data_IF_346330644780
#
_entry.id   IF_346330644780
#
_cell.length_a   1.000
_cell.length_b   1.000
_cell.length_c   1.000
_cell.angle_alpha   90.00
_cell.angle_beta   90.00
_cell.angle_gamma   90.00
#
_symmetry.space_group_name_H-M   'P 1'
#
loop_
_entity.id
_entity.type
_entity.pdbx_description
1 polymer ?
#
# COMPACT_ATOMS: atom_id res chain seq x y z
N UNK A 1 14.54 -31.68 -22.35
CA UNK A 1 15.06 -30.40 -22.57
C UNK A 1 14.27 -29.67 -21.73
N UNK A 2 14.85 -28.61 -20.80
CA UNK A 2 14.37 -27.80 -19.89
C UNK A 2 13.36 -27.06 -20.58
N UNK A 3 11.96 -26.95 -20.41
CA UNK A 3 10.92 -25.80 -21.23
C UNK A 3 11.71 -24.26 -19.99
N UNK A 4 11.75 -23.77 -21.03
CA UNK A 4 11.87 -22.10 -20.58
C UNK A 4 10.53 -21.62 -20.30
N UNK A 5 10.49 -20.83 -19.02
CA UNK A 5 8.79 -20.84 -17.81
C UNK A 5 9.18 -19.47 -17.84
N UNK A 6 8.72 -18.37 -18.41
CA UNK A 6 8.53 -17.02 -18.41
C UNK A 6 8.19 -16.66 -17.35
N UNK A 7 8.55 -15.21 -16.98
CA UNK A 7 7.82 -14.82 -15.32
C UNK A 7 6.11 -15.16 -15.66
N UNK A 8 5.83 -15.20 -14.45
CA UNK A 8 4.34 -15.18 -14.63
C UNK A 8 3.91 -14.57 -12.96
N UNK A 9 3.41 -13.75 -13.55
CA UNK A 9 2.04 -13.30 -12.29
C UNK A 9 1.85 -14.03 -11.85
N UNK A 10 1.15 -14.38 -10.08
CA UNK A 10 0.53 -15.04 -9.34
C UNK A 10 -0.17 -13.66 -9.14
N UNK A 11 -1.46 -14.12 -8.91
CA UNK A 11 -2.60 -12.97 -8.19
C UNK A 11 -3.41 -14.26 -7.16
N UNK A 12 -4.06 -13.55 -6.12
CA UNK A 12 -4.51 -14.25 -4.72
C UNK A 12 -5.26 -13.64 -4.19
N UNK A 13 -6.01 -13.61 -3.28
CA UNK A 13 -6.98 -12.80 -2.76
C UNK A 13 -6.08 -12.76 -1.18
N UNK A 14 -6.12 -11.55 -0.94
CA UNK A 14 -5.11 -10.98 0.51
C UNK A 14 -6.43 -10.72 1.38
N UNK A 15 -6.18 -10.91 2.56
CA UNK A 15 -7.08 -10.77 3.82
C UNK A 15 -7.49 -9.27 3.71
N UNK A 16 -9.19 -8.50 3.74
CA UNK A 16 -9.51 -7.75 4.21
C UNK A 16 -9.87 -7.43 5.89
N UNK A 17 -9.85 -6.47 6.08
CA UNK A 17 -10.48 -6.40 7.71
C UNK A 17 -12.08 -5.97 7.38
N UNK A 18 -12.91 -5.97 6.25
CA UNK A 18 -14.04 -5.46 6.12
C UNK A 18 -14.59 -6.42 5.09
N UNK A 19 -13.89 -6.75 5.05
CA UNK A 19 -14.46 -8.64 3.94
C UNK A 19 -14.51 -7.55 2.53
N UNK A 20 -14.01 -6.44 2.34
CA UNK A 20 -13.97 -5.99 0.70
C UNK A 20 -13.18 -6.63 -0.33
N UNK A 21 -13.02 -6.53 -1.39
CA UNK A 21 -12.43 -7.45 -2.59
C UNK A 21 -10.86 -6.75 -2.32
N UNK A 22 -9.82 -7.79 -1.53
CA UNK A 22 -8.64 -7.45 -1.85
C UNK A 22 -7.76 -8.58 -2.64
N UNK A 23 -7.01 -8.22 -3.48
CA UNK A 23 -6.18 -8.96 -4.23
C UNK A 23 -4.77 -8.29 -4.33
N UNK A 24 -3.78 -9.32 -3.67
CA UNK A 24 -1.69 -9.44 -4.16
C UNK A 24 -1.87 -9.86 -5.51
N UNK A 25 -0.48 -9.25 -6.09
CA UNK A 25 -0.04 -9.56 -7.46
C UNK A 25 1.15 -9.63 -7.32
N UNK A 26 2.03 -10.77 -7.55
CA UNK A 26 3.55 -10.76 -7.49
C UNK A 26 4.43 -11.27 -8.82
N UNK A 27 5.50 -11.59 -9.51
CA UNK A 27 6.19 -11.74 -10.55
C UNK A 27 6.93 -13.62 -9.82
N UNK A 28 6.49 -14.49 -10.33
CA UNK A 28 7.63 -15.91 -9.95
C UNK A 28 9.03 -15.37 -10.66
N UNK A 29 9.50 -15.62 -10.32
CA UNK A 29 11.20 -15.87 -11.45
C UNK A 29 11.69 -17.52 -11.50
N UNK A 30 11.99 -17.58 -12.56
CA UNK A 30 12.22 -18.83 -13.20
C UNK A 30 13.65 -19.74 -12.15
N UNK A 31 13.73 -19.38 -11.01
CA UNK A 31 14.83 -20.44 -9.41
C UNK A 31 14.02 -20.66 -8.78
N UNK A 32 12.88 -20.72 -8.87
CA UNK A 32 11.70 -20.79 -8.36
C UNK A 32 10.93 -22.98 -8.80
N UNK A 33 11.46 -24.03 -8.52
CA UNK A 33 10.54 -24.84 -8.80
C UNK A 33 9.37 -25.50 -9.40
N UNK A 34 9.18 -25.94 -10.26
CA UNK A 34 8.49 -26.74 -11.25
C UNK A 34 7.05 -26.21 -10.94
N UNK A 35 6.72 -26.13 -12.37
CA UNK A 35 5.46 -25.31 -12.91
C UNK A 35 3.89 -26.12 -12.52
N UNK A 36 4.36 -27.52 -11.98
CA UNK A 36 3.11 -28.45 -11.86
C UNK A 36 2.00 -28.59 -9.94
N UNK A 37 3.21 -27.78 -9.70
CA UNK A 37 2.45 -27.40 -8.20
C UNK A 37 1.89 -26.73 -7.67
N UNK A 38 0.61 -27.33 -7.30
CA UNK A 38 -0.76 -26.01 -6.68
C UNK A 38 -0.32 -25.12 -6.19
N UNK A 39 -1.30 -24.00 -6.38
CA UNK A 39 -0.97 -22.51 -5.59
C UNK A 39 -0.43 -22.37 -3.99
N UNK A 40 -1.19 -23.33 -3.67
CA UNK A 40 -1.63 -23.49 -2.08
C UNK A 40 0.39 -24.10 -1.29
N UNK A 41 0.64 -24.60 -2.76
CA UNK A 41 2.89 -25.29 -2.26
C UNK A 41 3.69 -24.12 -3.13
N UNK A 42 3.21 -22.93 -3.31
CA UNK A 42 3.99 -21.95 -4.00
C UNK A 42 4.00 -20.74 -3.23
N UNK A 43 3.41 -20.66 -1.84
CA UNK A 43 2.89 -19.54 -0.66
C UNK A 43 4.85 -19.19 -0.26
N UNK A 44 5.28 -20.42 0.09
CA UNK A 44 6.94 -19.69 0.60
C UNK A 44 8.06 -18.97 -0.61
N UNK A 45 7.20 -18.41 -1.56
CA UNK A 45 7.86 -17.26 -2.23
C UNK A 45 7.18 -15.97 -2.56
N UNK A 46 6.40 -16.15 -1.75
CA UNK A 46 5.26 -14.27 -2.00
C UNK A 46 6.49 -13.63 -0.92
N UNK A 47 6.30 -12.30 -1.53
CA UNK A 47 6.85 -11.00 -0.55
C UNK A 47 6.38 -10.87 -0.25
N UNK A 48 6.97 -10.67 1.36
CA UNK A 48 6.23 -10.14 2.33
C UNK A 48 5.86 -8.73 2.67
N UNK A 49 6.70 -7.95 1.49
CA UNK A 49 6.03 -6.54 1.63
C UNK A 49 5.40 -6.52 0.46
N UNK A 50 4.43 -5.07 0.95
CA UNK A 50 3.25 -4.77 -0.15
C UNK A 50 3.32 -3.07 -0.49
N UNK A 51 3.28 -2.74 -1.88
CA UNK A 51 2.71 -1.78 -1.95
C UNK A 51 1.09 -1.50 -2.00
N UNK A 52 1.02 -0.58 -1.57
CA UNK A 52 -0.86 -0.61 -0.86
C UNK A 52 -1.50 0.14 -2.37
N UNK A 53 -2.17 -0.27 -3.21
CA UNK A 53 -3.22 0.54 -4.21
C UNK A 53 -4.97 0.27 -3.62
N UNK A 54 -5.22 1.58 -3.95
CA UNK A 54 -6.66 1.67 -3.74
C UNK A 54 -7.29 1.48 -5.37
N UNK A 55 -7.89 0.60 -5.86
CA UNK A 55 -9.10 0.91 -6.44
C UNK A 55 -10.07 1.49 -5.85
N UNK A 56 -10.87 2.77 -6.36
CA UNK A 56 -11.32 3.21 -6.08
C UNK A 56 -12.82 3.77 -6.46
N UNK A 57 -12.76 2.88 -8.00
CA UNK A 57 -13.63 3.43 -9.29
C UNK A 57 -15.24 2.42 -8.35
N UNK A 58 -16.70 3.13 -9.16
CA UNK A 58 -17.64 2.11 -8.47
C UNK A 58 -17.41 0.36 -9.03
N UNK A 59 -16.33 0.38 -9.75
CA UNK A 59 -15.98 -1.61 -10.31
C UNK A 59 -15.20 -1.93 -9.12
N UNK A 60 -14.83 -1.43 -8.03
CA UNK A 60 -14.00 -1.27 -6.78
C UNK A 60 -14.86 -2.71 -6.17
N UNK A 61 -16.52 -2.99 -5.79
CA UNK A 61 -16.68 -4.03 -5.41
C UNK A 61 -16.82 -5.69 -6.35
N UNK A 62 -16.48 -5.19 -7.49
CA UNK A 62 -16.37 -6.70 -8.24
C UNK A 62 -14.79 -7.08 -8.17
N UNK A 63 -14.84 -8.60 -7.97
CA UNK A 63 -13.88 -9.04 -7.33
C UNK A 63 -12.96 -9.43 -8.56
N UNK A 64 -13.32 -9.74 -9.80
CA UNK A 64 -12.66 -9.64 -11.05
C UNK A 64 -12.18 -8.49 -11.44
N UNK A 65 -12.61 -7.52 -10.83
CA UNK A 65 -12.28 -6.66 -11.29
C UNK A 65 -11.24 -6.11 -10.78
N UNK A 66 -11.04 -6.49 -9.41
CA UNK A 66 -9.82 -5.55 -8.43
C UNK A 66 -8.76 -6.65 -8.87
N UNK A 67 -9.11 -7.74 -8.98
CA UNK A 67 -8.28 -9.05 -9.55
C UNK A 67 -7.61 -8.65 -10.49
N UNK A 68 -8.17 -8.36 -11.60
CA UNK A 68 -7.80 -7.71 -12.86
C UNK A 68 -6.70 -6.72 -12.68
N UNK A 69 -7.19 -5.51 -12.08
CA UNK A 69 -6.34 -4.15 -11.30
C UNK A 69 -4.97 -4.77 -11.14
N UNK A 70 -5.39 -5.89 -9.94
CA UNK A 70 -3.88 -6.14 -9.21
C UNK A 70 -2.95 -7.08 -10.02
N UNK A 71 -3.38 -8.07 -10.87
CA UNK A 71 -2.48 -8.49 -12.20
C UNK A 71 -1.92 -7.29 -13.05
N UNK A 72 -2.87 -6.61 -13.81
CA UNK A 72 -2.02 -5.36 -14.60
C UNK A 72 -1.34 -4.67 -13.74
N UNK A 73 -1.37 -4.02 -13.01
CA UNK A 73 -0.11 -3.15 -12.12
C UNK A 73 1.17 -3.84 -11.65
N UNK A 74 0.60 -5.38 -11.16
CA UNK A 74 1.95 -6.56 -12.05
C UNK A 74 2.62 -6.14 -12.38
N UNK A 75 1.96 -6.72 -13.82
CA UNK A 75 2.11 -6.56 -15.09
C UNK A 75 3.33 -5.03 -15.45
N UNK A 76 2.66 -4.30 -15.51
CA UNK A 76 3.07 -2.89 -15.85
C UNK A 76 4.15 -2.30 -14.31
N UNK A 77 4.36 -2.86 -13.24
CA UNK A 77 5.44 -2.07 -12.21
C UNK A 77 6.72 -2.78 -12.02
N UNK A 78 6.59 -4.34 -12.47
CA UNK A 78 7.19 -5.23 -11.55
C UNK A 78 8.86 -4.92 -11.98
N UNK A 79 9.31 -4.70 -13.39
CA UNK A 79 10.44 -4.24 -13.70
C UNK A 79 11.02 -3.73 -12.92
N UNK A 80 10.49 -2.06 -13.12
CA UNK A 80 10.78 -0.91 -12.35
C UNK A 80 11.34 -1.24 -10.88
N UNK A 81 9.96 -2.08 -10.27
CA UNK A 81 10.11 -2.26 -9.07
C UNK A 81 11.66 -2.79 -8.75
N UNK A 82 11.56 -4.37 -9.66
CA UNK A 82 13.11 -5.07 -9.19
C UNK A 82 13.99 -5.03 -9.67
N UNK A 83 14.14 -3.84 -10.31
CA UNK A 83 14.99 -2.97 -10.96
C UNK A 83 15.99 -2.86 -9.78
N UNK A 84 15.65 -2.27 -8.60
CA UNK A 84 15.55 -0.75 -7.87
C UNK A 84 15.58 -1.66 -6.69
N UNK A 85 14.67 -2.78 -5.85
CA UNK A 85 14.43 -3.25 -5.20
C UNK A 85 15.33 -4.37 -4.40
N UNK A 86 16.33 -4.88 -4.90
CA UNK A 86 17.65 -5.71 -5.42
C UNK A 86 17.47 -6.64 -3.99
N UNK A 87 17.02 -6.03 -2.73
CA UNK A 87 17.14 -6.81 -1.92
C UNK A 87 16.16 -7.80 -0.81
N UNK A 88 14.91 -6.61 -0.96
CA UNK A 88 13.15 -7.05 -0.20
C UNK A 88 12.74 -7.01 -1.67
N UNK A 89 11.86 -8.20 -2.46
CA UNK A 89 10.66 -8.18 -3.21
C UNK A 89 9.72 -7.17 -2.34
N UNK A 90 8.59 -6.50 -3.53
CA UNK A 90 7.67 -6.18 -2.80
C UNK A 90 6.08 -7.10 -3.83
N UNK A 91 5.27 -7.35 -3.59
CA UNK A 91 3.88 -7.37 -3.98
C UNK A 91 3.47 -6.36 -3.78
N UNK A 92 2.06 -6.13 -4.84
CA UNK A 92 1.35 -5.24 -5.09
C UNK A 92 0.23 -5.78 -4.44
N UNK A 93 -0.62 -5.23 -3.52
CA UNK A 93 -1.78 -5.00 -3.21
C UNK A 93 -2.69 -4.31 -3.31
N UNK A 94 -4.39 -4.92 -4.26
CA UNK A 94 -5.20 -3.82 -4.43
C UNK A 94 -5.99 -3.87 -3.40
N UNK A 95 -6.94 -3.15 -2.67
CA UNK A 95 -7.97 -3.01 -2.31
C UNK A 95 -9.00 -2.23 -2.92
N UNK A 96 -9.96 -2.66 -2.82
CA UNK A 96 -11.33 -2.23 -3.83
C UNK A 96 -12.41 -1.85 -2.71
N UNK A 97 -12.15 -0.23 -3.07
CA UNK A 97 -12.71 0.32 -2.04
C UNK A 97 -13.93 1.60 -3.00
N UNK A 98 -14.89 1.03 -3.49
CA UNK A 98 -15.49 1.95 -4.27
C UNK A 98 -16.34 3.06 -3.65
N UNK A 99 -15.99 4.03 -4.44
CA UNK A 99 -16.49 5.50 -4.05
C UNK A 99 -17.26 6.08 -5.01
N UNK A 100 -18.28 6.94 -4.40
CA UNK A 100 -18.89 7.46 -5.30
C UNK A 100 -18.55 8.58 -6.48
N UNK A 101 -18.96 8.53 -7.35
CA UNK A 101 -18.81 9.64 -8.87
C UNK A 101 -18.86 10.72 -8.29
N UNK A 102 -17.71 11.81 -8.42
CA UNK A 102 -18.01 13.32 -8.00
C UNK A 102 -17.27 13.37 -6.53
N UNK A 103 -16.96 12.56 -5.74
CA UNK A 103 -16.41 12.29 -4.40
C UNK A 103 -15.12 13.67 -4.65
N UNK A 104 -14.89 14.44 -4.02
CA UNK A 104 -13.44 15.35 -4.23
C UNK A 104 -12.59 14.72 -4.07
N UNK A 105 -10.87 14.91 -4.51
CA UNK A 105 -9.97 13.89 -4.53
C UNK A 105 -9.40 13.98 -3.29
N UNK A 106 -9.93 15.27 -2.19
CA UNK A 106 -9.49 14.87 -0.79
C UNK A 106 -10.40 13.85 0.10
N UNK A 107 -11.23 14.14 -0.23
CA UNK A 107 -12.14 12.79 0.49
C UNK A 107 -12.22 11.87 0.21
N UNK A 108 -11.82 11.63 -1.07
CA UNK A 108 -11.61 10.14 -1.86
C UNK A 108 -9.99 9.50 -1.13
N UNK A 109 -9.08 10.08 -1.02
CA UNK A 109 -7.73 10.26 -0.21
C UNK A 109 -8.20 10.00 1.54
N UNK A 110 -8.93 10.75 2.13
CA UNK A 110 -8.96 10.63 3.50
C UNK A 110 -9.55 9.22 3.63
N UNK A 111 -11.10 8.77 2.71
CA UNK A 111 -11.52 7.44 2.87
C UNK A 111 -10.27 5.89 3.00
N UNK A 112 -9.62 6.56 1.95
CA UNK A 112 -8.32 5.24 1.86
C UNK A 112 -7.37 5.03 3.23
N UNK A 113 -7.25 6.10 3.70
CA UNK A 113 -6.54 6.65 4.07
C UNK A 113 -6.82 6.18 5.77
N UNK A 114 -8.23 6.25 5.96
CA UNK A 114 -9.05 5.58 7.45
C UNK A 114 -9.11 4.03 7.25
N UNK A 115 -9.40 3.27 5.86
CA UNK A 115 -9.70 2.08 5.67
C UNK A 115 -8.17 1.79 5.55
N UNK A 116 -6.83 1.83 5.29
CA UNK A 116 -5.82 1.69 5.19
C UNK A 116 -4.97 1.66 6.76
N UNK A 117 -5.44 2.89 7.97
CA UNK A 117 -5.33 2.48 9.35
C UNK A 117 -6.22 1.43 10.03
N UNK A 118 -6.91 1.04 9.16
CA UNK A 118 -8.18 0.14 9.89
C UNK A 118 -7.64 -1.55 9.46
N UNK A 119 -7.19 -1.72 8.23
CA UNK A 119 -6.28 -2.73 7.70
C UNK A 119 -5.24 -3.04 8.40
N UNK A 120 -4.11 -1.85 8.93
CA UNK A 120 -2.61 -2.36 9.77
C UNK A 120 -3.51 -2.73 11.18
N UNK A 121 -4.38 -1.85 11.53
CA UNK A 121 -4.56 -2.34 12.82
C UNK A 121 -5.18 -3.60 13.12
N UNK A 122 -6.24 -4.11 11.94
CA UNK A 122 -6.48 -5.73 11.80
C UNK A 122 -5.76 -6.57 12.07
N UNK A 123 -4.52 -6.47 10.36
CA UNK A 123 -3.63 -7.27 10.76
C UNK A 123 -2.57 -7.25 11.85
N UNK A 124 -2.11 -6.28 12.58
CA UNK A 124 -1.23 -6.06 14.08
C UNK A 124 -2.24 -6.99 15.15
N UNK A 125 -3.54 -6.68 14.89
CA UNK A 125 -4.02 -7.84 16.40
C UNK A 125 -4.42 -9.07 15.37
N UNK A 126 -3.97 -9.61 14.70
CA UNK A 126 -4.01 -11.18 14.25
C UNK A 126 -2.70 -11.37 14.13
N UNK A 127 -1.82 -10.79 14.23
CA UNK A 127 -0.75 -11.05 14.83
C UNK A 127 0.27 -11.86 13.28
N UNK A 128 -0.76 -12.16 12.22
CA UNK A 128 -0.04 -12.60 10.97
C UNK A 128 0.85 -11.80 9.87
N UNK A 129 2.17 -12.22 9.43
CA UNK A 129 3.12 -11.96 9.35
C UNK A 129 2.86 -11.67 7.62
N UNK A 130 2.15 -12.35 7.35
CA UNK A 130 2.06 -13.20 5.55
C UNK A 130 1.39 -12.01 4.58
N UNK A 131 1.08 -10.84 5.13
CA UNK A 131 0.75 -9.94 4.66
C UNK A 131 0.85 -8.53 5.32
N UNK A 132 1.80 -8.76 5.40
CA UNK A 132 2.42 -7.64 5.51
C UNK A 132 2.07 -6.06 5.32
N UNK A 133 2.04 -4.98 5.64
CA UNK A 133 1.79 -3.59 5.39
C UNK A 133 2.95 -2.72 6.10
N UNK A 134 4.11 -2.59 4.97
CA UNK A 134 5.74 -1.43 5.34
C UNK A 134 4.65 -0.19 5.88
N UNK A 135 5.28 0.21 7.16
CA UNK A 135 6.03 2.04 7.14
C UNK A 135 6.70 2.12 6.04
N UNK A 136 7.59 3.39 5.28
CA UNK A 136 8.38 3.93 4.53
C UNK A 136 8.92 4.89 5.16
N UNK A 137 10.49 4.74 5.43
CA UNK A 137 11.09 6.10 6.10
C UNK A 137 11.69 7.18 4.51
N UNK A 138 11.25 8.35 4.80
CA UNK A 138 11.31 9.24 3.99
C UNK A 138 12.32 10.18 4.42
N UNK A 139 12.32 11.42 3.45
CA UNK A 139 13.99 12.37 4.07
C UNK A 139 13.35 12.80 5.27
N UNK A 140 12.33 13.05 6.49
CA UNK A 140 11.62 13.53 7.53
C UNK A 140 11.35 12.62 8.08
N UNK A 141 11.05 11.28 8.27
CA UNK A 141 10.23 10.57 9.10
C UNK A 141 10.07 9.36 8.30
N UNK A 142 9.00 8.28 9.46
CA UNK A 142 8.39 7.15 8.67
C UNK A 142 6.87 7.74 8.72
N UNK A 143 6.56 7.00 7.33
CA UNK A 143 5.55 7.67 6.47
C UNK A 143 4.84 6.26 6.06
N UNK A 144 3.26 6.39 6.18
CA UNK A 144 2.24 5.13 5.04
C UNK A 144 2.71 5.76 3.92
N UNK A 145 2.34 4.86 2.17
CA UNK A 145 2.03 5.39 1.37
C UNK A 145 1.15 4.25 0.97
N UNK A 146 0.58 4.88 0.50
CA UNK A 146 -0.66 4.48 -0.61
C UNK A 146 -1.08 4.85 -1.94
N UNK A 147 -1.31 4.10 -2.80
CA UNK A 147 -1.86 4.62 -4.42
C UNK A 147 -3.02 4.66 -4.45
N UNK A 148 -4.22 5.31 -4.85
CA UNK A 148 -4.80 6.03 -5.48
C UNK A 148 -5.35 5.53 -6.95
N UNK A 149 -6.14 4.66 -7.22
CA UNK A 149 -6.61 4.69 -8.98
C UNK A 149 -7.75 5.60 -8.90
N UNK A 150 -7.84 6.71 -9.58
CA UNK A 150 -8.48 7.75 -9.84
C UNK A 150 -8.96 7.75 -11.12
N UNK A 151 -9.77 6.74 -11.49
CA UNK A 151 -10.22 6.63 -12.85
C UNK A 151 -11.55 6.93 -12.84
N UNK A 152 -12.19 8.28 -13.83
CA UNK A 152 -13.70 8.01 -14.67
C UNK A 152 -12.95 7.80 -15.21
N UNK A 153 -13.65 6.48 -16.31
CA UNK A 153 -13.87 5.81 -17.32
C UNK A 153 -12.96 6.20 -18.79
N UNK A 154 -11.45 5.49 -19.23
CA UNK A 154 -11.08 5.85 -20.66
C UNK A 154 -12.01 6.48 -21.32
N UNK A 155 -11.89 7.95 -21.54
CA UNK A 155 -12.95 8.19 -22.96
C UNK A 155 -12.02 8.15 -24.32
N UNK A 156 -12.55 7.18 -25.47
CA UNK A 156 -12.19 6.72 -26.55
C UNK A 156 -11.41 7.48 -27.11
N UNK A 157 -11.23 8.69 -27.03
CA UNK A 157 -9.93 9.56 -28.13
C UNK A 157 -9.30 10.15 -26.65
N UNK A 158 -7.73 10.17 -27.29
CA UNK A 158 -6.40 11.03 -27.27
C UNK A 158 -5.93 11.76 -25.96
N UNK A 159 -6.79 12.18 -25.32
CA UNK A 159 -6.45 13.01 -24.17
C UNK A 159 -6.46 12.21 -23.36
N UNK A 160 -5.08 12.53 -23.23
CA UNK A 160 -4.24 12.23 -21.71
C UNK A 160 -5.23 12.23 -20.17
N UNK A 161 -5.62 11.69 -20.04
CA UNK A 161 -6.09 11.91 -18.62
C UNK A 161 -5.31 12.58 -17.68
N UNK A 162 -5.93 13.89 -17.08
CA UNK A 162 -4.99 14.24 -15.53
C UNK A 162 -5.29 13.34 -14.34
N UNK A 163 -4.65 13.32 -13.75
CA UNK A 163 -4.32 12.37 -12.18
C UNK A 163 -5.05 11.45 -12.21
N UNK A 164 -4.75 10.61 -13.10
CA UNK A 164 -5.06 9.00 -13.05
C UNK A 164 -4.93 7.93 -11.80
N UNK A 165 -3.70 8.80 -10.84
CA UNK A 165 -3.11 7.89 -9.94
C UNK A 165 -2.83 9.44 -8.94
N UNK A 166 -3.08 9.30 -7.46
CA UNK A 166 -2.86 9.54 -6.37
C UNK A 166 -1.77 9.24 -5.28
N UNK A 167 -0.71 9.46 -5.74
CA UNK A 167 0.26 8.86 -4.51
C UNK A 167 0.39 9.38 -3.28
N UNK A 168 -0.41 8.72 -2.02
CA UNK A 168 -0.68 9.35 -1.04
C UNK A 168 0.47 8.95 0.01
N UNK A 169 1.14 9.79 0.65
CA UNK A 169 2.08 9.78 1.86
C UNK A 169 1.80 10.41 2.91
N UNK A 170 1.55 9.81 4.12
CA UNK A 170 0.85 10.21 5.42
C UNK A 170 2.02 10.24 6.49
N UNK A 171 2.21 10.91 7.41
CA UNK A 171 3.31 10.99 8.48
C UNK A 171 2.64 10.24 9.58
N UNK A 172 3.43 8.97 10.35
CA UNK A 172 3.08 8.52 11.07
C UNK A 172 3.65 9.42 12.61
N UNK A 173 4.22 10.51 12.22
CA UNK A 173 5.33 11.27 13.73
C UNK A 173 3.84 12.54 13.91
N UNK A 174 3.17 12.11 15.42
CA UNK A 174 2.32 13.82 16.01
C UNK A 174 3.50 14.85 15.82
N UNK A 175 4.90 14.22 16.22
CA UNK A 175 5.48 15.89 16.31
C UNK A 175 5.56 16.42 15.53
N UNK A 176 5.53 16.26 14.42
CA UNK A 176 5.33 17.17 13.06
C UNK A 176 4.15 17.74 13.28
N UNK A 177 3.15 17.73 13.78
CA UNK A 177 2.07 18.75 14.13
C UNK A 177 1.89 19.65 15.31
N UNK A 178 2.84 18.96 15.88
CA UNK A 178 3.02 19.95 17.36
C UNK A 178 4.44 21.11 16.86
N UNK A 179 5.29 21.06 16.17
CA UNK A 179 5.99 21.97 15.57
C UNK A 179 5.19 22.75 14.56
N UNK A 180 4.05 22.35 13.82
CA UNK A 180 3.69 22.96 12.90
C UNK A 180 2.01 22.40 12.66
N UNK A 181 1.25 23.33 13.37
CA UNK A 181 -0.15 23.07 13.67
C UNK A 181 -0.77 22.78 12.16
N UNK A 182 -0.37 23.41 11.13
CA UNK A 182 -0.80 23.96 9.75
C UNK A 182 -0.11 22.85 8.99
N UNK A 183 0.57 22.25 9.58
CA UNK A 183 1.27 20.51 8.84
C UNK A 183 0.16 19.51 8.67
N UNK A 184 0.27 19.51 6.99
CA UNK A 184 -0.87 18.68 6.82
C UNK A 184 -0.65 17.07 6.72
N UNK A 185 -1.40 16.33 7.80
CA UNK A 185 -1.41 15.02 8.21
C UNK A 185 -0.65 14.24 6.81
N UNK A 186 -1.27 14.69 5.37
CA UNK A 186 -0.46 13.26 4.27
C UNK A 186 -0.23 14.75 3.27
N UNK A 187 0.83 14.34 2.34
CA UNK A 187 0.94 14.99 1.13
C UNK A 187 0.16 13.82 -0.14
N UNK A 188 -0.28 14.61 -1.15
CA UNK A 188 -1.03 14.65 -2.14
C UNK A 188 -0.11 14.62 -3.59
N UNK A 189 0.13 14.00 -4.05
CA UNK A 189 1.00 13.88 -5.43
C UNK A 189 0.57 13.26 -6.53
N UNK A 190 -0.40 13.74 -7.62
CA UNK A 190 -1.02 13.66 -8.86
C UNK A 190 0.47 13.05 -10.00
N UNK A 191 -0.26 12.07 -10.74
CA UNK A 191 0.50 11.18 -12.00
C UNK A 191 -0.81 10.97 -13.24
N UNK A 192 -0.60 11.70 -14.34
CA UNK A 192 -0.91 11.67 -15.19
C UNK A 192 -1.11 10.02 -15.66
N UNK A 193 -0.36 9.81 -15.71
CA UNK A 193 0.06 7.91 -16.19
C UNK A 193 1.10 7.11 -15.16
N UNK A 194 0.94 5.87 -15.14
CA UNK A 194 1.55 4.55 -14.86
C UNK A 194 3.31 5.37 -15.37
N UNK A 195 3.65 5.67 -16.36
CA UNK A 195 5.08 5.89 -16.65
C UNK A 195 5.73 7.29 -15.79
N UNK A 196 4.79 8.29 -15.52
CA UNK A 196 5.28 9.07 -14.51
C UNK A 196 5.34 8.54 -13.46
N UNK A 197 4.49 7.47 -13.02
CA UNK A 197 4.80 6.81 -11.33
C UNK A 197 6.20 6.17 -12.00
N UNK A 198 7.08 6.12 -12.79
CA UNK A 198 8.01 5.25 -12.76
C UNK A 198 9.45 5.50 -11.58
N UNK A 199 9.23 7.13 -11.22
CA UNK A 199 10.61 7.68 -10.20
C UNK A 199 9.52 7.23 -9.09
N UNK A 200 8.48 7.37 -8.38
CA UNK A 200 7.99 6.68 -7.34
C UNK A 200 8.15 5.22 -7.11
N UNK A 201 8.25 4.39 -8.29
CA UNK A 201 8.98 3.13 -7.66
C UNK A 201 9.98 2.49 -8.02
N UNK A 202 11.12 3.56 -8.34
CA UNK A 202 12.34 3.75 -8.45
C UNK A 202 12.74 4.29 -7.02
N UNK A 203 12.37 5.20 -6.12
CA UNK A 203 12.30 5.49 -4.63
C UNK A 203 11.48 4.70 -3.68
N UNK A 204 10.90 3.56 -4.00
CA UNK A 204 10.17 2.79 -3.13
C UNK A 204 11.65 1.53 -2.28
N UNK A 205 12.15 1.00 -2.88
CA UNK A 205 13.04 0.58 -2.37
C UNK A 205 14.42 1.16 -1.60
N UNK A 206 14.39 2.71 -1.92
CA UNK A 206 14.92 2.99 -0.91
C UNK A 206 14.52 3.47 0.49
N UNK A 207 13.30 3.79 0.38
CA UNK A 207 12.02 3.54 1.91
C UNK A 207 12.15 2.31 2.31
N UNK A 208 12.27 1.14 1.68
CA UNK A 208 12.49 -0.05 2.38
C UNK A 208 13.96 -0.13 3.20
N UNK A 209 14.98 0.15 2.65
CA UNK A 209 16.02 0.17 2.98
C UNK A 209 16.58 -0.10 4.50
N UNK A 210 15.51 1.22 5.41
CA UNK A 210 16.48 1.45 7.04
C UNK A 210 15.10 0.41 7.54
N UNK A 211 14.84 -1.15 6.90
CA UNK A 211 14.04 -2.57 7.36
C UNK A 211 14.85 -3.64 7.32
N UNK A 212 16.45 -3.24 6.64
CA UNK A 212 17.03 -4.35 6.26
C UNK A 212 18.03 -5.07 7.75
N UNK A 213 17.87 -4.27 9.12
CA UNK A 213 18.90 -4.94 10.05
C UNK A 213 18.00 -5.81 11.20
N UNK A 214 16.92 -6.17 10.90
CA UNK A 214 16.59 -7.11 11.93
C UNK A 214 15.05 -7.17 11.80
N UNK A 215 14.52 -8.50 11.76
CA UNK A 215 13.19 -8.93 11.28
C UNK A 215 12.22 -9.09 12.69
N UNK A 216 13.03 -8.64 13.99
CA UNK A 216 12.86 -8.62 15.49
C UNK A 216 12.69 -7.03 15.49
N UNK A 217 12.96 -6.42 14.51
CA UNK A 217 12.75 -4.50 14.56
C UNK A 217 11.72 -4.27 13.91
N UNK A 218 11.38 -4.78 12.92
CA UNK A 218 9.99 -4.99 12.63
C UNK A 218 8.53 -4.87 13.99
N UNK A 219 9.04 -5.98 14.63
CA UNK A 219 8.27 -6.36 15.79
C UNK A 219 8.50 -4.86 16.67
N UNK A 220 9.52 -4.36 16.75
CA UNK A 220 10.45 -3.35 17.92
C UNK A 220 9.42 -2.15 17.04
N UNK A 221 9.40 -1.69 15.76
CA UNK A 221 9.20 -0.84 15.12
C UNK A 221 7.70 -0.52 15.46
N UNK A 222 6.77 -1.83 15.16
CA UNK A 222 5.40 -2.00 15.46
C UNK A 222 5.25 -1.61 17.01
N UNK A 223 5.84 -2.35 17.94
CA UNK A 223 5.81 -1.92 19.05
C UNK A 223 5.90 -0.44 20.16
N UNK A 224 6.48 -0.17 19.19
CA UNK A 224 6.58 1.47 19.59
C UNK A 224 5.78 2.14 18.68
N UNK A 225 5.64 2.00 17.54
CA UNK A 225 4.66 2.63 16.65
C UNK A 225 3.11 2.85 17.17
N UNK A 226 2.64 0.98 18.50
CA UNK A 226 1.35 0.97 19.11
C UNK A 226 1.74 1.67 20.68
N UNK A 227 2.59 1.46 21.36
CA UNK A 227 2.67 2.53 22.22
C UNK A 227 2.44 4.27 21.72
N UNK A 228 3.24 4.71 20.62
CA UNK A 228 3.16 5.93 20.02
C UNK A 228 1.70 6.08 20.14
N UNK A 229 0.76 5.64 19.17
CA UNK A 229 -0.45 5.64 19.35
C UNK A 229 -1.57 5.24 20.07
N UNK A 230 -1.10 4.81 21.49
CA UNK A 230 -2.12 4.14 22.91
C UNK A 230 -2.18 5.86 23.05
N UNK A 231 -1.85 6.59 22.39
CA UNK A 231 -2.26 8.09 23.53
C UNK A 231 -3.72 8.65 23.44
N UNK A 232 -4.14 7.86 24.68
CA UNK A 232 -5.45 8.85 24.97
C UNK A 232 -5.06 10.09 25.80
N UNK A 233 -5.83 11.10 25.11
CA UNK A 233 -5.85 12.31 25.35
C UNK A 233 -5.74 12.50 26.55
N UNK A 234 -4.78 13.47 27.80
CA UNK A 234 -4.84 13.70 28.86
C UNK A 234 -5.99 14.54 29.09
N UNK A 235 -6.92 13.86 30.19
CA UNK A 235 -8.05 14.51 30.38
C UNK A 235 -7.41 16.24 30.98
N UNK A 236 -8.31 16.75 30.18
CA UNK A 236 -8.21 18.51 30.35
C UNK A 236 -8.63 18.47 31.69
N UNK A 237 -7.30 18.95 32.35
CA UNK A 237 -7.51 19.89 33.95
C UNK A 237 -8.60 20.95 33.24
N UNK A 238 -9.78 21.18 32.88
CA UNK A 238 -10.25 22.22 33.93
C UNK A 238 -11.56 22.35 34.43
N UNK A 239 -11.44 22.50 35.20
CA UNK A 239 -12.62 23.44 36.06
C UNK A 239 -12.41 22.31 37.40
N UNK A 240 -11.97 22.86 38.97
CA UNK A 240 -12.46 22.93 39.83
C UNK A 240 -11.63 24.42 40.82
N UNK A 241 -11.84 25.11 40.40
CA UNK A 241 -11.51 26.27 41.14
C UNK A 241 -12.99 26.65 41.54
N UNK A 242 -13.17 27.23 43.25
CA UNK A 242 -14.85 27.96 43.78
C UNK A 242 -15.37 26.64 44.67
N UNK A 243 -14.85 26.53 45.86
CA UNK A 243 -14.90 27.19 47.12
C UNK A 243 -13.95 27.34 48.35
#
# INVERSE_FOLDING_TARGET
MARTIYPRVVVEKAPSHDGKPCYTAWTIKEFNKDVQTPLEEYAPGRPVLSVQIYETSPLAENEEHVRAVAQNMEEITSWDRESTSRSHPTRIEVHGLSQPKGMSKEERVQRCIEHQRAEISARMASGANEFYIPVFYHCRGWEYMLLVVNEEKPTARKEVKKDCFLAVMFNLDPDAKQEDPDHPSHSITSYDTTEEMHYLWEELPSLTSGFSEDHSGIRSIHDDLEKRWQWTPRETDEDLEED
#
